data_IF_401002108526
#
_entry.id   IF_401002108526
#
_cell.length_a   1.000
_cell.length_b   1.000
_cell.length_c   1.000
_cell.angle_alpha   90.00
_cell.angle_beta   90.00
_cell.angle_gamma   90.00
#
_symmetry.space_group_name_H-M   'P 1'
#
loop_
_entity.id
_entity.type
_entity.pdbx_description
1 polymer ?
#
# COMPACT_ATOMS: atom_id res chain seq x y z
N UNK A 1 24.05 10.24 11.13
CA UNK A 1 22.35 10.12 11.51
C UNK A 1 22.29 9.77 13.02
N UNK A 2 21.72 10.69 13.91
CA UNK A 2 21.24 10.14 14.91
C UNK A 2 19.96 9.56 15.18
N UNK A 3 19.39 9.05 16.62
CA UNK A 3 18.29 8.38 16.25
C UNK A 3 17.22 9.24 15.93
N UNK A 4 17.09 10.54 16.36
CA UNK A 4 15.52 11.60 16.25
C UNK A 4 16.03 11.65 14.73
N UNK A 5 16.81 11.50 13.49
CA UNK A 5 16.82 11.61 11.93
C UNK A 5 16.32 10.42 11.28
N UNK A 6 16.44 9.24 12.52
CA UNK A 6 15.76 8.04 11.57
C UNK A 6 14.27 8.31 11.93
N UNK A 7 13.67 8.90 13.30
CA UNK A 7 12.06 8.93 13.50
C UNK A 7 11.89 9.97 12.76
N UNK A 8 12.86 10.92 12.39
CA UNK A 8 12.29 12.02 11.39
C UNK A 8 12.08 11.77 10.04
N UNK A 9 12.72 10.90 9.88
CA UNK A 9 12.68 10.15 8.15
C UNK A 9 11.59 9.53 8.22
N UNK A 10 11.72 8.19 8.70
CA UNK A 10 10.48 7.40 9.26
C UNK A 10 9.03 8.37 8.96
N UNK A 11 8.82 9.01 10.05
CA UNK A 11 7.73 9.94 10.08
C UNK A 11 7.02 10.84 8.48
N UNK A 12 8.49 11.49 7.86
CA UNK A 12 7.89 12.13 6.77
C UNK A 12 7.55 10.97 5.71
N UNK A 13 8.46 10.24 5.43
CA UNK A 13 7.91 8.68 4.51
C UNK A 13 6.53 7.98 4.74
N UNK A 14 6.28 8.09 6.20
CA UNK A 14 4.82 7.96 6.89
C UNK A 14 4.06 8.74 6.36
N UNK A 15 3.75 9.69 6.34
CA UNK A 15 3.16 11.21 5.55
C UNK A 15 2.81 10.80 4.13
N UNK A 16 4.44 10.39 3.37
CA UNK A 16 3.99 10.22 2.03
C UNK A 16 3.11 9.29 1.76
N UNK A 17 3.41 7.99 2.26
CA UNK A 17 2.77 6.92 2.24
C UNK A 17 1.26 7.29 2.64
N UNK A 18 0.84 7.77 3.76
CA UNK A 18 -1.13 8.62 3.91
C UNK A 18 -1.29 9.30 2.97
N UNK A 19 -0.33 10.02 2.11
CA UNK A 19 -0.97 10.97 0.94
C UNK A 19 -1.19 10.17 -0.23
N UNK A 20 -0.48 9.27 -0.73
CA UNK A 20 -0.22 8.32 -1.57
C UNK A 20 -1.81 7.66 -1.62
N UNK A 21 -2.35 7.12 -0.10
CA UNK A 21 -3.13 6.21 0.02
C UNK A 21 -4.57 6.92 0.12
N UNK A 22 -4.49 8.38 0.61
CA UNK A 22 -5.66 9.16 0.40
C UNK A 22 -6.01 9.69 -1.37
N UNK A 23 -5.31 9.60 -1.88
CA UNK A 23 -5.11 9.50 -3.49
C UNK A 23 -5.84 8.12 -4.13
N UNK A 24 -5.05 7.18 -3.99
CA UNK A 24 -5.58 5.60 -4.02
C UNK A 24 -6.81 5.70 -3.23
N UNK A 25 -7.72 5.95 -2.51
CA UNK A 25 -8.41 5.87 -1.86
C UNK A 25 -9.69 6.48 -3.09
N UNK A 26 -9.37 7.98 -3.28
CA UNK A 26 -10.37 8.98 -4.33
C UNK A 26 -10.30 7.88 -5.61
N UNK A 27 -9.61 7.77 -6.20
CA UNK A 27 -9.13 6.60 -7.29
C UNK A 27 -9.69 4.99 -7.26
N UNK A 28 -10.07 4.59 -5.85
CA UNK A 28 -11.17 3.71 -5.75
C UNK A 28 -12.70 4.05 -5.82
N UNK A 29 -12.97 4.88 -5.93
CA UNK A 29 -14.19 5.59 -5.70
C UNK A 29 -14.17 5.89 -7.40
N UNK A 30 -13.34 6.78 -7.69
CA UNK A 30 -13.53 6.88 -9.35
C UNK A 30 -13.85 5.74 -10.14
N UNK A 31 -12.85 4.58 -10.04
CA UNK A 31 -13.13 3.32 -10.68
C UNK A 31 -14.67 1.97 -10.08
N UNK A 32 -14.93 2.63 -8.93
CA UNK A 32 -16.47 2.12 -9.33
C UNK A 32 -17.29 3.10 -9.45
N UNK A 33 -17.04 4.45 -9.60
CA UNK A 33 -18.19 4.94 -11.18
C UNK A 33 -18.07 4.66 -12.35
N UNK A 34 -16.91 4.51 -12.69
CA UNK A 34 -16.46 4.06 -14.49
C UNK A 34 -17.27 2.24 -14.25
N UNK A 35 -16.57 1.47 -13.58
CA UNK A 35 -17.28 0.28 -13.53
C UNK A 35 -18.74 0.34 -13.83
N UNK A 36 -19.77 0.90 -12.82
CA UNK A 36 -20.82 1.73 -12.51
C UNK A 36 -21.45 1.74 -13.85
N UNK A 37 -21.07 3.11 -14.24
CA UNK A 37 -20.90 3.33 -15.74
C UNK A 37 -21.05 2.78 -17.26
N UNK A 38 -20.23 2.16 -17.16
CA UNK A 38 -19.65 0.55 -18.30
C UNK A 38 -20.93 -0.51 -17.81
N UNK A 39 -21.63 -0.42 -17.08
CA UNK A 39 -22.57 -1.44 -16.63
C UNK A 39 -24.28 -0.94 -17.14
N UNK A 40 -24.17 0.27 -17.05
CA UNK A 40 -25.52 0.98 -17.13
C UNK A 40 -25.46 0.90 -18.58
N UNK A 41 -24.43 1.37 -19.54
CA UNK A 41 -24.69 1.54 -21.00
C UNK A 41 -24.77 0.77 -21.57
N UNK A 42 -24.51 -0.58 -20.64
CA UNK A 42 -23.99 -1.86 -20.84
C UNK A 42 -22.83 -1.58 -22.35
N UNK A 43 -21.67 -1.39 -21.83
CA UNK A 43 -20.90 -0.83 -22.70
C UNK A 43 -20.12 -2.20 -23.21
N UNK A 44 -20.04 -1.66 -24.69
CA UNK A 44 -18.74 -2.82 -25.50
C UNK A 44 -17.69 -3.30 -25.59
N UNK A 45 -17.32 -4.39 -25.78
CA UNK A 45 -15.69 -4.96 -25.25
C UNK A 45 -14.46 -4.19 -25.17
N UNK A 46 -14.21 -2.90 -25.80
CA UNK A 46 -13.62 -2.24 -25.52
C UNK A 46 -13.54 -1.17 -24.32
N UNK A 47 -14.82 -0.92 -24.01
CA UNK A 47 -15.29 0.15 -22.74
C UNK A 47 -14.82 -1.17 -21.39
N UNK A 48 -15.15 -2.53 -21.93
CA UNK A 48 -15.03 -3.44 -20.56
C UNK A 48 -13.66 -3.70 -20.50
N UNK A 49 -12.62 -3.22 -21.49
CA UNK A 49 -11.30 -3.92 -21.34
C UNK A 49 -10.62 -2.97 -20.79
N UNK A 50 -11.03 -1.62 -21.62
CA UNK A 50 -10.40 -0.39 -20.72
C UNK A 50 -10.75 0.06 -19.35
N UNK A 51 -11.79 -0.39 -18.97
CA UNK A 51 -12.36 0.08 -17.32
C UNK A 51 -11.97 -1.54 -16.36
N UNK A 52 -11.22 -2.43 -16.68
CA UNK A 52 -10.91 -3.30 -16.51
C UNK A 52 -9.03 -3.17 -15.90
N UNK A 53 -8.13 -2.64 -17.21
CA UNK A 53 -6.91 -2.04 -17.06
C UNK A 53 -6.78 -0.83 -15.86
N UNK A 54 -8.07 0.08 -16.22
CA UNK A 54 -7.96 1.06 -15.20
C UNK A 54 -8.09 1.17 -13.65
N UNK A 55 -9.32 -0.41 -13.24
CA UNK A 55 -9.02 -1.13 -12.15
C UNK A 55 -8.06 -1.50 -11.50
N UNK A 56 -7.19 -2.10 -12.36
CA UNK A 56 -5.86 -2.65 -12.08
C UNK A 56 -4.95 -1.66 -12.08
N UNK A 57 -4.86 -1.17 -12.69
CA UNK A 57 -4.11 0.16 -12.00
C UNK A 57 -4.24 1.06 -11.19
N UNK A 58 -5.84 0.90 -10.07
CA UNK A 58 -5.69 1.80 -9.06
C UNK A 58 -5.64 0.79 -8.14
N UNK A 59 -5.93 -0.72 -8.26
CA UNK A 59 -5.91 -2.01 -7.40
C UNK A 59 -4.37 -2.17 -6.66
N UNK A 60 -3.54 -2.57 -7.49
CA UNK A 60 -1.80 -2.41 -7.87
C UNK A 60 -0.96 -1.35 -6.87
N UNK A 61 -1.20 -0.65 -7.37
CA UNK A 61 -0.50 0.78 -6.08
C UNK A 61 -1.36 0.64 -4.65
N UNK A 62 -2.59 0.32 -4.58
CA UNK A 62 -3.21 0.45 -3.81
C UNK A 62 -2.67 -0.64 -2.04
N UNK A 63 -2.50 -1.96 -2.79
CA UNK A 63 -2.17 -3.00 -2.49
C UNK A 63 -0.83 -3.04 -1.92
N UNK A 64 0.07 -2.53 -2.94
CA UNK A 64 1.95 -2.26 -2.30
C UNK A 64 1.68 -1.20 -1.62
N UNK A 65 1.06 -0.19 -0.67
CA UNK A 65 1.00 0.59 0.05
C UNK A 65 1.41 -0.02 1.17
N UNK A 66 0.85 -1.38 1.91
CA UNK A 66 1.06 -1.56 3.21
C UNK A 66 2.52 -2.28 3.11
N UNK A 67 2.61 -2.99 2.29
CA UNK A 67 4.12 -3.93 2.24
C UNK A 67 5.01 -2.46 2.26
N UNK A 68 4.57 -1.62 1.13
CA UNK A 68 6.01 -0.16 1.27
C UNK A 68 5.69 0.05 3.08
N UNK A 69 5.01 0.43 3.59
CA UNK A 69 4.85 0.69 5.12
C UNK A 69 5.87 -0.43 5.71
N UNK A 70 5.52 -1.34 5.74
CA UNK A 70 6.37 -2.44 6.55
C UNK A 70 7.96 -2.27 6.22
N UNK A 71 7.93 -2.14 5.03
CA UNK A 71 9.98 -2.19 4.27
C UNK A 71 10.12 -0.52 4.91
N UNK A 72 9.58 0.63 4.62
CA UNK A 72 9.95 1.77 6.16
C UNK A 72 10.16 1.33 7.44
N UNK A 73 9.15 0.30 8.00
CA UNK A 73 9.28 0.52 9.26
C UNK A 73 10.62 -0.35 9.59
N UNK A 74 10.90 -1.50 8.18
CA UNK A 74 12.06 -2.01 8.91
C UNK A 74 13.69 -1.94 8.06
N UNK A 75 13.20 -1.04 7.23
CA UNK A 75 14.61 0.44 6.79
C UNK A 75 14.94 1.48 8.26
N UNK A 76 14.13 1.65 8.93
CA UNK A 76 14.58 2.29 10.19
C UNK A 76 14.81 1.56 10.77
N UNK A 77 14.49 0.32 11.31
CA UNK A 77 14.53 -0.63 12.06
C UNK A 77 16.32 -1.08 12.04
N UNK A 78 16.53 -1.62 10.63
CA UNK A 78 17.91 -1.28 10.50
C UNK A 78 18.87 -0.44 10.87
N UNK A 79 18.78 0.59 9.87
CA UNK A 79 19.65 2.07 10.27
C UNK A 79 19.46 2.15 11.82
N UNK A 80 18.77 2.01 13.24
CA UNK A 80 18.40 2.13 14.14
C UNK A 80 20.07 1.16 14.68
N UNK A 81 19.60 -0.51 14.30
CA UNK A 81 20.49 -1.07 14.68
C UNK A 81 22.06 -1.25 13.84
N UNK A 82 22.23 -0.62 13.20
CA UNK A 82 23.48 -0.18 12.31
C UNK A 82 24.19 0.99 13.63
N UNK A 83 23.09 1.98 13.95
CA UNK A 83 23.92 3.57 14.88
C UNK A 83 24.07 2.46 16.16
N UNK A 84 23.62 1.46 16.63
CA UNK A 84 23.75 1.00 17.87
C UNK A 84 25.35 0.41 17.82
N UNK A 85 25.61 -0.20 16.89
CA UNK A 85 26.85 -1.41 16.23
C UNK A 85 27.61 -0.22 16.01
N UNK A 86 27.73 0.74 15.69
CA UNK A 86 28.89 2.11 16.03
C UNK A 86 29.53 2.64 17.07
N UNK A 87 28.18 2.27 17.79
CA UNK A 87 29.01 2.65 19.62
C UNK A 87 27.86 3.86 20.08
N UNK A 88 26.84 4.08 18.96
CA UNK A 88 25.93 5.06 19.63
C UNK A 88 24.97 4.18 20.40
N UNK A 89 24.67 4.94 21.84
CA UNK A 89 23.34 4.50 22.54
C UNK A 89 22.41 5.08 21.97
N UNK A 90 21.37 4.06 21.52
CA UNK A 90 19.79 4.22 21.29
C UNK A 90 18.93 4.06 22.32
N UNK A 91 17.84 4.80 22.78
CA UNK A 91 16.56 4.97 23.40
C UNK A 91 16.07 3.27 23.79
N UNK A 92 15.75 2.63 24.79
CA UNK A 92 14.65 1.60 24.69
C UNK A 92 13.36 1.34 23.87
N UNK A 93 13.46 3.21 23.75
CA UNK A 93 12.02 2.05 22.55
C UNK A 93 12.55 2.16 21.41
N UNK A 94 13.77 2.67 20.89
CA UNK A 94 14.22 2.28 19.31
C UNK A 94 15.21 0.59 19.55
N UNK A 95 15.59 0.21 20.75
CA UNK A 95 16.00 -1.02 20.47
C UNK A 95 14.53 -1.98 21.06
N UNK A 96 13.71 -1.80 21.30
CA UNK A 96 12.12 -2.12 21.29
C UNK A 96 11.95 -2.39 19.84
N UNK A 97 11.48 -0.92 19.04
CA UNK A 97 11.37 -1.28 17.72
C UNK A 97 12.15 -2.11 17.18
N UNK A 98 13.70 -1.91 17.40
CA UNK A 98 14.79 -3.17 16.13
C UNK A 98 14.33 -4.57 16.65
N UNK A 99 13.78 -5.05 17.94
CA UNK A 99 13.04 -6.27 18.19
C UNK A 99 11.65 -6.25 17.45
N UNK A 100 11.11 -6.11 17.35
CA UNK A 100 10.56 -5.77 16.61
C UNK A 100 9.55 -5.69 15.50
N UNK A 101 11.15 -5.07 15.01
CA UNK A 101 11.50 -4.67 12.69
C UNK A 101 12.41 -6.14 12.41
N UNK A 102 13.31 -6.33 13.30
CA UNK A 102 14.40 -7.24 12.85
C UNK A 102 15.70 -6.43 12.94
N UNK A 103 16.86 -6.71 12.58
CA UNK A 103 17.87 -5.97 12.14
C UNK A 103 18.59 -6.38 11.07
N UNK A 104 18.20 -7.04 10.48
CA UNK A 104 18.77 -7.86 9.27
C UNK A 104 18.54 -6.01 8.07
N UNK A 105 19.68 -6.27 6.69
CA UNK A 105 18.79 -5.71 5.96
C UNK A 105 17.67 -5.64 4.85
N UNK A 106 16.51 -5.47 4.79
CA UNK A 106 15.27 -5.54 4.68
C UNK A 106 15.34 -5.95 3.36
N UNK A 107 14.36 -6.95 2.85
CA UNK A 107 13.95 -7.00 1.83
C UNK A 107 12.46 -6.84 1.40
N UNK A 108 11.86 -6.39 0.15
CA UNK A 108 10.70 -6.24 0.12
C UNK A 108 9.73 -7.22 -0.39
N UNK A 109 8.93 -7.43 0.98
CA UNK A 109 7.61 -8.80 0.61
C UNK A 109 6.35 -8.11 -0.25
N UNK A 110 5.68 -9.05 -1.07
CA UNK A 110 4.69 -8.64 -1.33
C UNK A 110 3.52 -9.28 -0.39
N UNK A 111 4.00 -10.19 0.77
CA UNK A 111 2.47 -10.75 1.51
C UNK A 111 2.96 -10.28 2.65
N UNK A 112 2.97 -9.18 3.64
CA UNK A 112 3.07 -9.08 4.59
C UNK A 112 2.34 -8.68 5.01
N UNK A 113 1.23 -8.07 4.75
CA UNK A 113 -0.33 -7.95 4.79
C UNK A 113 -1.67 -9.13 4.59
N UNK A 114 -2.18 -10.35 4.55
CA UNK A 114 -2.89 -11.41 4.22
C UNK A 114 -4.41 -10.61 4.56
N UNK A 115 -4.58 -9.92 5.23
CA UNK A 115 -6.11 -9.03 5.51
C UNK A 115 -6.15 -7.70 4.47
N UNK A 116 -4.94 -7.54 4.12
CA UNK A 116 -5.22 -6.32 3.19
C UNK A 116 -5.51 -7.11 1.97
N UNK A 117 -4.50 -7.55 1.51
CA UNK A 117 -4.94 -8.56 0.46
C UNK A 117 -5.96 -9.34 0.04
N UNK A 118 -6.88 -9.59 1.08
CA UNK A 118 -8.35 -10.17 0.78
C UNK A 118 -9.07 -9.21 0.37
N UNK A 119 -8.70 -7.76 1.16
CA UNK A 119 -9.71 -6.53 1.48
C UNK A 119 -9.39 -5.59 -0.29
N UNK A 120 -8.25 -6.00 -1.24
CA UNK A 120 -7.65 -5.75 -2.16
C UNK A 120 -8.40 -6.23 -2.99
N UNK A 121 -8.17 -8.06 -2.96
CA UNK A 121 -8.95 -8.77 -3.63
C UNK A 121 -10.79 -8.28 -3.72
N UNK A 122 -11.04 -8.16 -2.83
CA UNK A 122 -12.44 -7.64 -2.95
C UNK A 122 -13.12 -6.53 -3.28
N UNK A 123 -12.00 -5.15 -3.12
CA UNK A 123 -12.38 -4.18 -4.46
C UNK A 123 -11.98 -4.10 -5.66
N UNK A 124 -11.21 -5.35 -6.34
CA UNK A 124 -10.97 -5.85 -7.65
C UNK A 124 -12.19 -6.48 -7.83
N UNK A 125 -12.62 -7.41 -7.24
CA UNK A 125 -13.86 -8.26 -7.84
C UNK A 125 -14.70 -7.26 -7.94
N UNK A 126 -15.59 -6.24 -7.07
CA UNK A 126 -16.37 -5.37 -7.06
C UNK A 126 -16.23 -4.76 -8.49
N UNK A 127 -15.04 -4.53 -9.17
CA UNK A 127 -14.74 -3.54 -10.00
C UNK A 127 -14.76 -4.16 -11.37
N UNK A 128 -14.77 -5.63 -11.20
CA UNK A 128 -15.09 -6.41 -12.45
C UNK A 128 -16.30 -6.92 -12.65
N UNK A 129 -17.18 -7.41 -11.59
CA UNK A 129 -18.44 -7.60 -11.46
C UNK A 129 -19.15 -6.25 -11.95
N UNK A 130 -19.29 -5.09 -11.37
CA UNK A 130 -19.58 -3.96 -12.05
C UNK A 130 -19.44 -3.91 -13.23
N UNK A 131 -18.08 -4.26 -14.41
CA UNK A 131 -17.45 -4.38 -15.83
C UNK A 131 -18.48 -5.40 -16.18
N UNK A 132 -18.13 -6.37 -16.01
CA UNK A 132 -18.21 -7.82 -16.85
C UNK A 132 -19.81 -8.57 -16.29
N UNK A 133 -20.10 -7.62 -15.10
CA UNK A 133 -21.57 -8.33 -14.45
C UNK A 133 -23.07 -8.23 -15.59
N UNK A 134 -24.19 -8.59 -15.04
CA UNK A 134 -25.37 -7.97 -15.83
C UNK A 134 -25.33 -7.39 -15.86
N UNK A 135 -26.52 -6.12 -16.75
CA UNK A 135 -26.48 -5.23 -16.96
C UNK A 135 -27.90 -4.67 -15.75
N UNK A 136 -27.46 -3.76 -14.96
CA UNK A 136 -28.01 -3.22 -13.74
C UNK A 136 -29.45 -2.45 -14.30
N UNK A 137 -30.35 -3.38 -14.01
CA UNK A 137 -31.63 -2.69 -14.65
C UNK A 137 -32.76 -0.98 -14.45
#
# INVERSE_FOLDING_TARGET
>A
MDEYQVWMLLAVQFMGAAIFFAATAFLIWVAFRVSKSINESGGNLLSKVIGTVFGLGVVWPGYNIANFTDLLNKNASYTLSELKKSGVEISAGAERFVSDNGDTLPEYSFFTDPIGAIWWLSVLLIILVGIWGPKNS
#
